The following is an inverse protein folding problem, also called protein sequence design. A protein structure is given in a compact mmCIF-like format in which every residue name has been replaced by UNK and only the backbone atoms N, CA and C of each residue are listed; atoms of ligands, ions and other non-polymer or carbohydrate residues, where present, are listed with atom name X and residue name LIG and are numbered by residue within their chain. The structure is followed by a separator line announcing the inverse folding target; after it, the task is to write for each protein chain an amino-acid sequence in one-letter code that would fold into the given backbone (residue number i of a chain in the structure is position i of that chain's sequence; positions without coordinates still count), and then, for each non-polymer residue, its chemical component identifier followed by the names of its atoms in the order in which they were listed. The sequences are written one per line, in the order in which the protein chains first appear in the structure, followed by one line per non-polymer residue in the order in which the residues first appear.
data_IF_704197588176
#
_entry.id   IF_704197588176
#
_cell.length_a   1.000
_cell.length_b   1.000
_cell.length_c   1.000
_cell.angle_alpha   90.00
_cell.angle_beta   90.00
_cell.angle_gamma   90.00
#
_symmetry.space_group_name_H-M   'P 1'
#
loop_
_entity.id
_entity.type
_entity.pdbx_description
1 polymer ?
#
# COMPACT_ATOMS: atom_id res chain seq x y z
N UNK A 1 50.13 20.92 28.22
CA UNK A 1 49.48 21.21 27.12
C UNK A 1 49.07 20.25 25.97
N UNK A 2 49.96 19.21 25.74
CA UNK A 2 48.97 18.39 24.41
C UNK A 2 47.26 18.04 25.06
N UNK A 3 47.51 17.40 26.21
CA UNK A 3 46.47 17.07 27.22
C UNK A 3 45.08 17.89 26.73
N UNK A 4 45.21 19.19 27.12
CA UNK A 4 44.27 20.03 27.07
C UNK A 4 43.78 19.96 25.19
N UNK A 5 44.70 20.21 24.02
CA UNK A 5 44.69 20.27 23.02
C UNK A 5 43.59 19.10 22.64
N UNK A 6 43.92 17.75 23.24
CA UNK A 6 43.12 16.77 22.62
C UNK A 6 41.93 16.62 23.16
N UNK A 7 41.84 17.06 24.74
CA UNK A 7 40.27 17.15 24.83
C UNK A 7 39.37 17.94 23.92
N UNK A 8 40.01 19.10 23.96
CA UNK A 8 39.22 20.58 22.98
C UNK A 8 38.83 19.71 21.56
N UNK A 9 39.79 19.13 20.78
CA UNK A 9 39.59 18.79 19.65
C UNK A 9 38.64 17.18 19.96
N UNK A 10 38.67 16.33 20.92
CA UNK A 10 37.60 15.19 20.89
C UNK A 10 36.27 15.87 21.11
N UNK A 11 35.89 17.23 21.98
CA UNK A 11 34.76 17.66 22.13
C UNK A 11 34.20 18.17 21.14
N UNK A 12 35.05 18.87 20.35
CA UNK A 12 34.71 19.23 19.02
C UNK A 12 33.83 18.62 17.91
N UNK A 13 34.81 17.44 17.80
CA UNK A 13 34.16 16.30 17.03
C UNK A 13 32.95 15.23 17.49
N UNK A 14 32.32 15.23 19.17
CA UNK A 14 31.41 14.80 19.62
C UNK A 14 30.42 16.03 19.29
N UNK A 15 30.76 17.30 19.16
CA UNK A 15 29.61 18.69 19.25
C UNK A 15 28.90 17.89 17.63
N UNK A 16 29.92 17.53 16.89
CA UNK A 16 29.74 17.65 15.47
C UNK A 16 28.85 16.61 14.89
N UNK A 17 29.33 15.28 15.41
CA UNK A 17 28.88 14.08 15.68
C UNK A 17 26.94 14.07 15.95
N UNK A 18 26.80 14.83 17.54
CA UNK A 18 25.48 14.98 17.89
C UNK A 18 24.45 16.25 17.03
N UNK A 19 24.99 17.19 16.49
CA UNK A 19 24.48 18.26 15.42
C UNK A 19 24.10 17.85 14.28
N UNK A 20 25.06 17.20 13.78
CA UNK A 20 24.74 16.30 12.33
C UNK A 20 23.63 15.74 11.61
N UNK A 21 22.90 14.95 12.64
CA UNK A 21 21.53 14.44 12.75
C UNK A 21 20.59 15.38 12.14
N UNK A 22 20.90 16.57 13.08
CA UNK A 22 19.91 17.14 13.26
C UNK A 22 19.36 18.22 11.77
N UNK A 23 20.61 18.22 10.97
CA UNK A 23 20.60 19.15 9.55
C UNK A 23 20.31 18.18 8.61
N UNK A 24 20.15 17.14 8.70
CA UNK A 24 19.83 15.85 7.68
C UNK A 24 18.62 15.81 7.47
N UNK A 25 17.83 15.93 8.06
CA UNK A 25 16.21 15.89 7.66
C UNK A 25 16.19 16.57 6.17
N UNK A 26 16.14 16.33 4.93
CA UNK A 26 15.23 16.98 4.14
C UNK A 26 14.07 16.63 4.02
N UNK A 27 13.51 18.11 3.96
CA UNK A 27 11.71 18.22 4.13
C UNK A 27 10.79 16.87 3.02
N UNK A 28 11.17 15.51 2.93
CA UNK A 28 10.93 14.87 1.78
C UNK A 28 8.88 14.98 2.19
N UNK A 29 8.39 16.15 1.34
CA UNK A 29 6.81 16.28 1.19
C UNK A 29 5.99 14.88 1.64
N UNK A 30 5.12 15.12 2.89
CA UNK A 30 4.57 14.14 3.26
C UNK A 30 3.61 13.11 2.17
N UNK A 31 2.95 14.03 1.32
CA UNK A 31 2.32 14.12 -0.29
C UNK A 31 3.19 14.12 -0.96
N UNK A 32 4.20 13.25 -1.82
CA UNK A 32 4.46 13.02 -2.78
C UNK A 32 3.45 12.63 -4.17
N UNK A 33 3.35 14.20 -4.91
CA UNK A 33 2.17 14.09 -5.83
C UNK A 33 2.36 13.28 -6.76
N UNK A 34 3.27 12.11 -6.72
CA UNK A 34 3.68 11.09 -7.70
C UNK A 34 2.97 9.74 -7.15
N UNK A 35 2.13 9.89 -6.04
CA UNK A 35 0.59 8.65 -5.54
C UNK A 35 -0.38 9.11 -6.93
N UNK A 36 0.29 8.27 -7.86
CA UNK A 36 -0.89 7.97 -8.83
C UNK A 36 -2.43 7.36 -7.74
N UNK A 37 -3.35 8.07 -7.43
CA UNK A 37 -4.26 7.99 -6.70
C UNK A 37 -4.85 6.74 -7.13
N UNK A 38 -4.41 5.49 -6.39
CA UNK A 38 -4.71 3.59 -6.48
C UNK A 38 -6.64 3.88 -6.95
N UNK A 39 -6.13 4.31 -8.36
CA UNK A 39 -7.60 4.03 -8.64
C UNK A 39 -8.45 2.26 -8.71
N UNK A 40 -9.24 2.85 -7.71
CA UNK A 40 -10.18 1.73 -7.11
C UNK A 40 -9.86 0.76 -8.39
N UNK A 41 -9.15 -0.46 -7.80
CA UNK A 41 -9.25 -1.62 -9.19
C UNK A 41 -10.80 -1.99 -9.38
N UNK A 42 -12.05 -2.22 -10.03
CA UNK A 42 -13.05 -2.59 -9.50
C UNK A 42 -13.00 -3.94 -10.08
N UNK A 43 -12.10 -4.32 -10.93
CA UNK A 43 -11.67 -6.32 -11.10
C UNK A 43 -11.13 -6.19 -9.94
N UNK A 44 -10.06 -6.39 -9.05
CA UNK A 44 -9.11 -6.31 -7.73
C UNK A 44 -10.75 -6.74 -6.86
N UNK A 45 -12.02 -5.16 -6.57
CA UNK A 45 -12.86 -5.99 -5.69
C UNK A 45 -13.60 -7.07 -6.54
N UNK A 46 -14.08 -7.13 -7.71
CA UNK A 46 -15.23 -8.94 -7.98
C UNK A 46 -14.29 -10.12 -7.51
N UNK A 47 -12.86 -9.81 -7.42
CA UNK A 47 -11.67 -10.78 -7.19
C UNK A 47 -12.05 -11.58 -5.82
N UNK A 48 -12.04 -10.57 -4.85
CA UNK A 48 -12.25 -10.35 -3.37
C UNK A 48 -13.40 -11.00 -3.25
N UNK A 49 -14.43 -10.56 -3.71
CA UNK A 49 -15.77 -10.95 -3.76
C UNK A 49 -15.88 -12.25 -4.45
N UNK A 50 -15.43 -12.72 -5.11
CA UNK A 50 -15.44 -14.23 -5.64
C UNK A 50 -14.36 -14.98 -4.28
N UNK A 51 -13.73 -14.52 -4.21
CA UNK A 51 -12.94 -15.35 -2.69
C UNK A 51 -13.86 -15.42 -1.61
N UNK A 52 -14.75 -14.39 -1.24
CA UNK A 52 -15.87 -14.71 -0.10
C UNK A 52 -16.59 -15.29 -0.38
N UNK A 53 -16.74 -15.83 -1.75
CA UNK A 53 -18.25 -16.61 -2.22
C UNK A 53 -17.91 -17.83 -1.95
N UNK A 54 -16.54 -18.39 -2.75
CA UNK A 54 -15.70 -19.45 -1.75
C UNK A 54 -15.53 -20.13 -0.35
N UNK A 55 -15.26 -18.96 -0.03
CA UNK A 55 -15.34 -19.57 1.57
C UNK A 55 -16.63 -19.60 2.33
N UNK A 56 -17.76 -18.58 2.12
CA UNK A 56 -19.15 -19.15 2.31
C UNK A 56 -19.62 -20.28 2.08
N UNK A 57 -19.47 -21.12 0.79
CA UNK A 57 -19.37 -22.20 0.19
C UNK A 57 -18.90 -23.04 1.44
N UNK A 58 -17.10 -23.08 1.48
CA UNK A 58 -16.35 -23.82 2.40
C UNK A 58 -17.22 -24.36 3.52
N UNK A 59 -17.81 -23.07 4.16
CA UNK A 59 -18.59 -23.03 5.49
C UNK A 59 -19.86 -23.41 5.14
N UNK A 60 -20.20 -23.80 4.15
CA UNK A 60 -21.56 -24.23 4.01
C UNK A 60 -22.92 -23.59 4.94
N UNK A 61 -22.68 -22.02 4.24
CA UNK A 61 -23.40 -21.16 4.46
C UNK A 61 -24.63 -20.67 3.30
N UNK A 62 -23.80 -21.36 2.19
CA UNK A 62 -24.87 -21.58 0.14
C UNK A 62 -24.67 -22.77 0.09
N UNK A 63 -25.31 -22.86 -1.02
CA UNK A 63 -25.45 -24.15 -1.39
C UNK A 63 -24.75 -24.11 -3.01
N UNK A 64 -24.60 -25.35 -3.09
CA UNK A 64 -23.62 -25.64 -4.55
C UNK A 64 -23.81 -24.71 -5.73
N UNK A 65 -25.28 -24.72 -5.42
CA UNK A 65 -26.26 -24.63 -6.58
C UNK A 65 -26.11 -22.71 -6.95
N UNK A 66 -26.64 -22.33 -5.48
CA UNK A 66 -26.15 -20.66 -5.04
C UNK A 66 -24.67 -20.37 -5.52
N UNK A 67 -23.69 -21.13 -5.01
CA UNK A 67 -22.35 -20.76 -5.32
C UNK A 67 -22.22 -20.78 -6.67
N UNK A 68 -22.38 -21.86 -7.39
CA UNK A 68 -22.70 -21.82 -9.02
C UNK A 68 -23.15 -20.78 -10.06
N UNK A 69 -24.25 -20.22 -9.46
CA UNK A 69 -24.78 -19.21 -9.86
C UNK A 69 -23.92 -17.71 -9.43
N UNK A 70 -23.62 -17.77 -8.44
CA UNK A 70 -23.23 -16.12 -8.38
C UNK A 70 -21.81 -16.14 -8.75
N UNK A 71 -21.11 -16.98 -8.50
CA UNK A 71 -19.41 -17.59 -8.95
C UNK A 71 -20.05 -17.11 -10.91
N UNK A 72 -20.65 -17.79 -11.63
CA UNK A 72 -20.80 -17.42 -13.03
C UNK A 72 -21.25 -15.77 -13.00
N UNK A 73 -21.84 -15.82 -12.62
CA UNK A 73 -22.40 -13.79 -12.50
C UNK A 73 -21.28 -12.86 -12.27
N UNK A 74 -20.22 -13.63 -11.20
CA UNK A 74 -18.69 -12.58 -10.55
C UNK A 74 -18.03 -12.94 -11.37
N UNK A 75 -17.57 -13.54 -12.65
CA UNK A 75 -17.26 -14.19 -13.82
C UNK A 75 -17.54 -13.25 -14.86
N UNK A 76 -18.53 -13.03 -15.01
CA UNK A 76 -19.48 -12.12 -15.97
C UNK A 76 -18.60 -10.70 -16.23
N UNK A 77 -18.89 -10.22 -15.19
CA UNK A 77 -19.04 -8.95 -14.47
C UNK A 77 -17.77 -8.59 -14.51
N UNK A 78 -16.74 -9.71 -13.75
CA UNK A 78 -14.93 -9.20 -14.05
C UNK A 78 -14.59 -9.16 -15.43
N UNK A 79 -15.11 -9.99 -16.47
CA UNK A 79 -14.80 -10.03 -17.79
C UNK A 79 -15.06 -8.65 -18.80
N UNK A 80 -16.65 -8.37 -18.23
CA UNK A 80 -16.82 -6.82 -18.91
C UNK A 80 -16.21 -5.74 -18.07
N UNK A 81 -15.80 -5.81 -16.93
CA UNK A 81 -15.02 -4.82 -16.32
C UNK A 81 -13.50 -4.86 -17.17
N UNK A 82 -12.67 -6.13 -17.23
CA UNK A 82 -11.39 -6.10 -17.69
C UNK A 82 -11.48 -5.74 -19.12
N UNK A 83 -12.99 -5.82 -19.99
CA UNK A 83 -12.63 -5.65 -21.20
C UNK A 83 -13.01 -4.06 -21.80
N UNK A 84 -13.59 -3.88 -21.22
CA UNK A 84 -14.32 -2.33 -20.65
C UNK A 84 -13.31 -1.18 -20.83
N UNK A 85 -12.45 -1.29 -20.09
CA UNK A 85 -11.13 -0.35 -19.84
C UNK A 85 -11.91 0.48 -18.72
N UNK A 86 -10.98 1.04 -18.21
CA UNK A 86 -11.10 2.04 -16.67
C UNK A 86 -12.29 3.04 -16.72
N UNK A 87 -13.54 2.50 -16.44
CA UNK A 87 -14.42 3.77 -16.41
C UNK A 87 -14.07 4.66 -15.35
N UNK A 88 -13.65 6.10 -15.79
CA UNK A 88 -13.41 6.87 -14.35
C UNK A 88 -14.59 7.40 -14.32
N UNK A 89 -15.29 6.95 -13.14
CA UNK A 89 -16.36 7.94 -12.32
C UNK A 89 -15.63 8.81 -11.97
N UNK A 90 -16.40 10.02 -12.62
CA UNK A 90 -16.24 10.75 -11.81
C UNK A 90 -17.18 11.55 -10.61
#
# INVERSE_FOLDING_TARGET
MSSLILCSVLALVLAAFVIRPFWRVADKPYFSSDRSAHVFDESLALLESIQELEQDYKMGKISEGEYQSLANDFKREYLEVKHAGPRVSF
#
